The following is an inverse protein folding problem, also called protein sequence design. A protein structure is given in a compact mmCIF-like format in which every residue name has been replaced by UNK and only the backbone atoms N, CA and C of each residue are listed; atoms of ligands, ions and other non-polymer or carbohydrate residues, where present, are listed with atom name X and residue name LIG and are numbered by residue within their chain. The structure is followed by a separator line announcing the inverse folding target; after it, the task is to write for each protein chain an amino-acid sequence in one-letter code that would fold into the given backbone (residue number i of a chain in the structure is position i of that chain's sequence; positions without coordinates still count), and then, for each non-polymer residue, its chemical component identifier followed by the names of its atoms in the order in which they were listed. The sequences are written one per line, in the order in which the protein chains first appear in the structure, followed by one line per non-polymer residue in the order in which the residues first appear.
data_IF_712393725809
#
_entry.id   IF_712393725809
#
_cell.length_a   1.000
_cell.length_b   1.000
_cell.length_c   1.000
_cell.angle_alpha   90.00
_cell.angle_beta   90.00
_cell.angle_gamma   90.00
#
_symmetry.space_group_name_H-M   'P 1'
#
loop_
_entity.id
_entity.type
_entity.pdbx_description
1 polymer ?
#
# COMPACT_ATOMS: atom_id res chain seq x y z
N UNK A 1 -10.56 18.51 -13.39
CA UNK A 1 -10.92 17.28 -12.28
C UNK A 1 -9.15 17.05 -12.05
N UNK A 2 -9.03 16.37 -10.79
CA UNK A 2 -7.69 16.06 -10.18
C UNK A 2 -8.07 14.15 -10.59
N UNK A 3 -8.35 13.54 -10.51
CA UNK A 3 -8.48 12.05 -10.37
C UNK A 3 -10.02 11.73 -11.34
N UNK A 4 -9.28 10.57 -12.48
CA UNK A 4 -10.72 10.65 -13.60
C UNK A 4 -10.50 9.30 -13.49
N UNK A 5 -11.71 8.38 -13.59
CA UNK A 5 -11.76 7.41 -14.17
C UNK A 5 -11.59 7.75 -15.82
N UNK A 6 -11.03 6.35 -16.32
CA UNK A 6 -10.70 6.23 -17.87
C UNK A 6 -10.89 5.28 -18.17
N UNK A 7 -11.46 5.01 -19.72
CA UNK A 7 -11.24 3.17 -20.26
C UNK A 7 -9.82 3.42 -20.61
N UNK A 8 -9.22 2.44 -20.58
CA UNK A 8 -7.62 2.05 -21.40
C UNK A 8 -8.03 0.99 -22.26
N UNK A 9 -7.08 1.23 -23.76
CA UNK A 9 -6.90 -0.09 -24.84
C UNK A 9 -6.00 -0.80 -23.99
N UNK A 10 -6.18 -1.96 -23.40
CA UNK A 10 -5.88 -2.90 -22.66
C UNK A 10 -5.44 -4.28 -23.31
N UNK A 11 -4.16 -4.72 -23.71
CA UNK A 11 -4.01 -6.05 -24.24
C UNK A 11 -3.98 -6.82 -23.63
N UNK A 12 -5.34 -7.55 -23.43
CA UNK A 12 -5.61 -8.90 -22.78
C UNK A 12 -4.57 -10.04 -22.83
N UNK A 13 -3.86 -10.03 -23.88
CA UNK A 13 -2.75 -11.29 -24.38
C UNK A 13 -1.35 -11.11 -23.43
N UNK A 14 -1.40 -10.11 -23.25
CA UNK A 14 -0.32 -9.71 -22.14
C UNK A 14 -0.55 -9.97 -20.49
N UNK A 15 -1.59 -9.76 -20.28
CA UNK A 15 -2.30 -9.52 -18.56
C UNK A 15 -1.64 -10.90 -18.38
N UNK A 16 -0.89 -10.70 -17.04
CA UNK A 16 -0.84 -12.29 -16.34
C UNK A 16 -1.77 -12.84 -15.96
N UNK A 17 -2.21 -14.08 -15.98
CA UNK A 17 -3.26 -15.20 -15.47
C UNK A 17 -3.52 -15.09 -14.84
N UNK A 18 -2.36 -15.11 -13.93
CA UNK A 18 -2.27 -15.40 -12.08
C UNK A 18 -1.35 -14.61 -11.76
N UNK A 19 -1.44 -14.09 -10.13
CA UNK A 19 -0.85 -13.30 -9.39
C UNK A 19 -0.42 -13.74 -7.53
N UNK A 20 -1.33 -14.67 -7.60
CA UNK A 20 -1.26 -14.82 -5.87
C UNK A 20 -1.45 -16.67 -6.09
N UNK A 21 -0.42 -17.49 -5.85
CA UNK A 21 -1.19 -18.60 -5.78
C UNK A 21 -1.53 -19.42 -7.01
N UNK A 22 -2.42 -20.13 -7.55
CA UNK A 22 -2.93 -20.18 -8.15
C UNK A 22 -4.35 -19.79 -8.87
N UNK A 23 -4.56 -18.87 -8.21
CA UNK A 23 -5.94 -17.85 -8.27
C UNK A 23 -5.99 -17.22 -9.77
N UNK A 24 -6.60 -17.09 -10.56
CA UNK A 24 -6.90 -16.23 -11.82
C UNK A 24 -6.97 -14.53 -10.98
N UNK A 25 -6.12 -14.24 -11.85
CA UNK A 25 -6.28 -12.78 -11.85
C UNK A 25 -7.55 -12.31 -12.73
N UNK A 26 -8.27 -11.28 -12.02
CA UNK A 26 -9.70 -11.08 -12.33
C UNK A 26 -9.07 -9.02 -12.90
N UNK A 27 -8.88 -9.38 -14.27
CA UNK A 27 -9.09 -7.60 -14.59
C UNK A 27 -9.71 -6.93 -15.16
N UNK A 28 -10.02 -5.41 -15.18
CA UNK A 28 -10.84 -4.15 -16.08
C UNK A 28 -9.95 -3.37 -16.87
N UNK A 29 -9.63 -2.88 -17.98
CA UNK A 29 -9.47 -2.21 -18.76
C UNK A 29 -10.25 -0.80 -17.99
N UNK A 30 -10.93 -0.29 -17.32
CA UNK A 30 -11.80 0.58 -15.78
C UNK A 30 -10.51 0.62 -15.66
N UNK A 31 -9.57 1.95 -15.35
CA UNK A 31 -8.90 2.56 -14.67
C UNK A 31 -9.12 3.93 -14.04
N UNK A 32 -7.80 4.59 -13.86
CA UNK A 32 -7.98 5.58 -12.66
C UNK A 32 -6.77 6.51 -13.37
N UNK A 33 -6.65 7.61 -13.57
CA UNK A 33 -5.64 9.02 -14.06
C UNK A 33 -5.62 9.96 -12.96
N UNK A 34 -4.49 9.69 -12.42
CA UNK A 34 -3.86 10.87 -11.16
C UNK A 34 -3.16 11.99 -12.25
N UNK A 35 -3.52 13.36 -11.84
CA UNK A 35 -3.01 14.25 -12.34
C UNK A 35 -1.49 14.51 -11.52
N UNK A 36 -0.87 15.30 -12.56
CA UNK A 36 0.75 15.69 -11.87
C UNK A 36 0.58 16.63 -10.58
N UNK A 37 -0.47 17.42 -11.08
CA UNK A 37 -0.61 17.97 -9.69
C UNK A 37 -0.58 17.27 -8.17
N UNK A 38 -1.67 16.01 -8.53
CA UNK A 38 -1.57 14.62 -7.00
C UNK A 38 -0.30 14.33 -7.31
N UNK A 39 0.22 13.90 -7.69
CA UNK A 39 1.57 13.53 -7.68
C UNK A 39 2.73 14.24 -7.09
N UNK A 40 2.46 15.42 -7.53
CA UNK A 40 3.81 16.21 -6.77
C UNK A 40 3.26 16.24 -5.27
N UNK A 41 2.27 16.59 -5.12
CA UNK A 41 1.31 16.76 -3.51
C UNK A 41 1.98 15.26 -2.75
N UNK A 42 1.36 14.11 -3.45
CA UNK A 42 2.04 12.82 -2.74
C UNK A 42 3.54 12.66 -2.73
N UNK A 43 4.29 13.18 -3.85
CA UNK A 43 5.87 13.39 -3.65
C UNK A 43 6.57 14.56 -2.37
N UNK A 44 5.56 15.45 -2.46
CA UNK A 44 6.06 16.12 -1.03
C UNK A 44 5.16 15.59 0.22
N UNK A 45 3.91 15.01 0.15
CA UNK A 45 3.92 14.52 1.46
C UNK A 45 4.51 13.03 1.92
N UNK A 46 5.26 12.04 0.96
CA UNK A 46 6.35 11.21 1.15
C UNK A 46 7.39 11.88 1.95
N UNK A 47 7.88 12.74 1.39
CA UNK A 47 8.80 13.33 1.87
C UNK A 47 9.02 14.04 2.99
N UNK A 48 7.59 14.68 3.68
CA UNK A 48 7.57 15.32 4.79
C UNK A 48 7.12 13.39 5.52
N UNK A 49 6.59 12.74 5.30
CA UNK A 49 6.41 10.96 6.25
C UNK A 49 7.39 10.50 6.52
N UNK A 50 8.47 10.52 5.17
CA UNK A 50 10.38 9.90 5.54
C UNK A 50 10.83 10.80 6.58
N UNK A 51 10.96 12.30 6.62
CA UNK A 51 11.51 13.03 7.58
C UNK A 51 11.25 12.95 9.30
N UNK A 52 9.41 12.99 8.53
CA UNK A 52 8.98 12.63 10.16
C UNK A 52 9.29 11.39 11.16
N UNK A 53 9.29 10.38 10.05
CA UNK A 53 9.40 8.75 10.87
C UNK A 53 11.47 8.45 10.94
N UNK A 54 11.90 9.64 10.36
CA UNK A 54 13.26 9.32 10.43
C UNK A 54 13.80 8.45 9.47
N UNK A 55 13.29 8.19 8.03
CA UNK A 55 14.18 7.60 7.35
C UNK A 55 15.87 7.47 7.31
N UNK A 56 16.53 6.02 7.09
CA UNK A 56 17.63 6.20 7.20
C UNK A 56 18.43 5.21 5.83
N UNK A 57 17.63 4.90 4.79
CA UNK A 57 17.46 4.40 3.63
C UNK A 57 16.46 4.46 3.15
N UNK A 58 16.53 4.44 1.44
CA UNK A 58 15.63 4.71 0.52
C UNK A 58 14.38 3.82 0.89
N UNK A 59 13.23 3.95 1.69
CA UNK A 59 11.75 3.00 1.69
C UNK A 59 11.44 2.68 0.35
N UNK A 60 10.64 1.69 0.52
CA UNK A 60 9.63 0.92 -0.51
C UNK A 60 8.08 1.49 0.18
N UNK A 61 7.47 1.98 -0.43
CA UNK A 61 5.79 1.82 -0.14
C UNK A 61 4.65 1.41 -1.29
N UNK A 62 4.00 0.42 -0.57
CA UNK A 62 2.79 0.56 -0.86
C UNK A 62 1.41 1.06 -0.08
N UNK A 63 0.94 2.18 -1.17
CA UNK A 63 -0.12 3.26 -0.12
C UNK A 63 -1.72 2.62 -0.48
N UNK A 64 -2.17 2.42 0.39
CA UNK A 64 -3.45 2.14 -0.08
C UNK A 64 -4.38 2.96 0.22
N UNK A 65 -5.37 3.83 -0.69
CA UNK A 65 -5.98 5.21 -0.63
C UNK A 65 -6.87 5.26 -1.29
N UNK A 66 -8.39 5.72 -1.09
CA UNK A 66 -9.57 6.20 -1.75
C UNK A 66 -9.79 7.46 -2.39
N UNK A 67 -10.25 7.67 -3.13
CA UNK A 67 -10.41 9.04 -3.89
C UNK A 67 -11.82 9.01 -4.36
N UNK A 68 -11.73 10.46 -4.70
CA UNK A 68 -12.68 11.11 -5.43
C UNK A 68 -12.28 12.07 -6.04
N UNK A 69 -13.06 12.56 -7.12
CA UNK A 69 -12.57 13.43 -8.18
C UNK A 69 -11.43 14.46 -8.08
N UNK A 70 -11.33 15.57 -6.71
CA UNK A 70 -10.31 16.23 -6.30
C UNK A 70 -9.24 15.45 -5.11
N UNK A 71 -9.16 14.82 -4.37
CA UNK A 71 -8.88 14.59 -3.42
C UNK A 71 -8.47 12.98 -3.41
N UNK A 72 -7.32 12.82 -2.52
CA UNK A 72 -6.67 11.33 -2.41
C UNK A 72 -6.56 10.72 -0.91
N UNK A 73 -7.34 10.20 -0.58
CA UNK A 73 -7.36 9.53 1.18
C UNK A 73 -6.49 8.69 1.31
N UNK A 74 -5.23 8.97 1.82
CA UNK A 74 -4.60 8.52 2.44
C UNK A 74 -4.56 7.61 3.46
N UNK A 75 -4.53 5.75 3.83
CA UNK A 75 -5.39 5.44 4.70
C UNK A 75 -4.57 4.64 4.87
N UNK A 76 -3.33 3.91 4.47
CA UNK A 76 -2.77 2.98 5.03
C UNK A 76 -1.25 3.04 4.04
N UNK A 77 -0.05 3.20 4.98
CA UNK A 77 0.98 3.30 4.03
C UNK A 77 2.01 1.84 4.83
N UNK A 78 2.00 0.82 3.62
CA UNK A 78 2.78 -0.20 4.13
C UNK A 78 4.15 -0.32 3.70
N UNK A 79 5.43 -0.75 4.49
CA UNK A 79 6.33 -0.53 4.10
C UNK A 79 7.27 -2.22 4.54
N UNK A 80 6.13 -2.45 5.54
CA UNK A 80 7.24 -4.05 5.58
C UNK A 80 6.56 -5.41 4.46
N UNK A 81 5.58 -4.58 3.88
CA UNK A 81 4.80 -6.04 2.79
C UNK A 81 4.76 -4.80 1.64
N UNK A 82 5.72 -5.52 0.46
CA UNK A 82 5.48 -4.20 -0.52
C UNK A 82 5.76 -4.84 -1.93
N UNK A 83 4.34 -5.85 -1.65
CA UNK A 83 3.83 -6.82 -3.32
C UNK A 83 3.13 -6.38 -3.92
N UNK A 84 2.89 -6.43 -5.14
CA UNK A 84 2.16 -6.07 -6.12
C UNK A 84 2.88 -5.13 -7.32
N UNK A 85 4.47 -4.99 -7.38
CA UNK A 85 5.00 -4.23 -8.15
C UNK A 85 5.20 -4.92 -9.42
N UNK A 86 4.51 -6.34 -9.76
CA UNK A 86 4.44 -6.98 -11.11
C UNK A 86 3.27 -6.66 -11.45
N UNK A 87 2.04 -6.86 -10.88
CA UNK A 87 0.78 -6.74 -10.94
C UNK A 87 0.64 -4.99 -11.64
N UNK A 88 1.25 -3.96 -11.43
CA UNK A 88 0.93 -2.70 -11.30
C UNK A 88 1.95 -2.11 -13.04
N UNK A 89 3.18 -2.86 -12.90
CA UNK A 89 3.66 -2.86 -14.14
C UNK A 89 3.58 -3.57 -15.38
N UNK A 90 2.42 -5.32 -14.96
CA UNK A 90 1.92 -6.01 -16.07
C UNK A 90 1.25 -4.77 -16.34
N UNK A 91 -0.27 -4.27 -15.89
CA UNK A 91 -0.73 -3.42 -15.84
C UNK A 91 -0.75 -1.97 -16.83
N UNK A 92 0.08 -1.63 -16.56
CA UNK A 92 0.92 -0.32 -17.13
C UNK A 92 1.16 -0.95 -18.50
N UNK A 93 2.10 -2.22 -18.77
CA UNK A 93 2.30 -2.24 -20.01
C UNK A 93 1.05 -2.68 -20.52
N UNK A 94 0.27 -3.38 -20.37
CA UNK A 94 -0.87 -3.79 -21.17
C UNK A 94 -1.80 -2.67 -21.44
N UNK A 95 -1.78 -1.53 -21.15
CA UNK A 95 -2.56 -0.58 -20.95
C UNK A 95 -1.96 0.74 -22.20
N UNK A 96 -0.31 0.58 -21.79
CA UNK A 96 0.10 1.58 -23.10
C UNK A 96 0.65 2.54 -22.04
N UNK A 97 0.60 2.23 -20.66
CA UNK A 97 1.20 3.41 -19.78
C UNK A 97 2.54 3.48 -20.10
N UNK A 98 3.12 4.26 -20.05
CA UNK A 98 4.50 4.56 -19.69
C UNK A 98 5.22 4.42 -18.34
N UNK A 99 5.85 3.77 -17.84
CA UNK A 99 6.46 3.82 -16.50
C UNK A 99 8.48 4.28 -16.95
N UNK A 100 8.78 5.05 -16.74
CA UNK A 100 10.42 5.59 -16.19
C UNK A 100 11.21 4.43 -14.91
N UNK A 101 11.93 3.85 -16.53
CA UNK A 101 13.17 2.58 -15.94
C UNK A 101 13.86 3.62 -14.61
N UNK A 102 14.16 4.76 -14.96
CA UNK A 102 14.92 5.23 -14.12
C UNK A 102 14.51 5.15 -12.52
N UNK A 103 13.58 5.49 -12.70
CA UNK A 103 12.83 5.40 -11.41
C UNK A 103 12.86 4.42 -10.35
N UNK A 104 12.75 3.05 -11.23
CA UNK A 104 12.95 1.66 -10.22
C UNK A 104 14.26 1.24 -9.76
N UNK A 105 14.90 1.93 -8.92
CA UNK A 105 15.57 1.59 -8.19
C UNK A 105 15.54 0.05 -7.26
N UNK A 106 16.01 -0.89 -7.49
CA UNK A 106 15.37 -2.21 -7.24
C UNK A 106 17.45 -2.54 -6.98
N UNK A 107 17.40 -3.32 -5.51
CA UNK A 107 18.61 -4.33 -6.03
C UNK A 107 18.72 -5.47 -7.12
N UNK A 108 19.68 -6.53 -7.56
CA UNK A 108 19.49 -7.35 -8.20
C UNK A 108 19.09 -8.41 -8.15
N UNK A 109 18.77 -8.67 -6.24
CA UNK A 109 18.48 -10.33 -5.62
C UNK A 109 16.86 -9.76 -5.61
N UNK A 110 16.03 -10.84 -5.79
CA UNK A 110 15.09 -10.58 -5.27
C UNK A 110 14.47 -12.27 -4.50
N UNK A 111 13.81 -12.24 -3.97
CA UNK A 111 13.32 -13.20 -3.10
C UNK A 111 11.75 -13.16 -2.71
N UNK A 112 11.07 -14.64 -1.98
CA UNK A 112 9.80 -14.21 -1.04
C UNK A 112 9.98 -15.62 0.32
N UNK A 113 9.43 -14.84 0.94
CA UNK A 113 9.01 -15.93 2.39
C UNK A 113 7.93 -17.30 2.39
N UNK A 114 7.25 -16.81 1.36
CA UNK A 114 6.30 -17.70 0.92
C UNK A 114 6.27 -17.99 -0.57
N UNK A 115 5.67 -19.26 -0.73
CA UNK A 115 5.28 -19.71 -2.28
C UNK A 115 4.51 -19.18 -3.00
N UNK A 116 3.74 -18.72 -2.13
CA UNK A 116 2.32 -18.22 -2.49
C UNK A 116 2.68 -16.93 -3.32
N UNK A 117 3.39 -15.93 -3.10
CA UNK A 117 3.98 -14.56 -3.61
C UNK A 117 4.58 -15.05 -5.01
N UNK A 118 5.09 -16.02 -5.02
CA UNK A 118 6.48 -16.81 -6.22
C UNK A 118 5.92 -16.05 -7.75
N UNK A 119 4.56 -16.19 -7.95
CA UNK A 119 4.23 -16.01 -9.14
C UNK A 119 4.46 -14.22 -9.78
N UNK A 120 3.51 -13.78 -8.56
CA UNK A 120 3.91 -12.22 -8.58
C UNK A 120 5.49 -11.91 -8.76
N UNK A 121 6.46 -12.34 -8.04
CA UNK A 121 8.02 -11.65 -7.97
C UNK A 121 8.00 -12.24 -9.55
N UNK A 122 8.12 -13.40 -10.28
CA UNK A 122 8.44 -14.06 -11.51
C UNK A 122 7.68 -12.86 -12.36
N UNK A 123 6.50 -12.54 -12.30
CA UNK A 123 6.21 -11.58 -12.69
C UNK A 123 6.88 -9.86 -12.95
N UNK A 124 7.07 -9.90 -11.78
CA UNK A 124 8.18 -8.16 -11.71
C UNK A 124 8.99 -8.26 -12.00
N UNK A 125 9.99 -9.35 -12.16
CA UNK A 125 11.32 -9.71 -12.59
C UNK A 125 11.17 -9.76 -14.04
N UNK A 126 9.86 -10.51 -14.66
CA UNK A 126 9.80 -9.75 -16.36
C UNK A 126 9.43 -8.79 -16.58
N UNK A 127 8.82 -8.06 -15.82
CA UNK A 127 8.18 -6.77 -16.31
C UNK A 127 9.25 -5.79 -16.38
N UNK A 128 10.41 -6.02 -14.76
CA UNK A 128 11.35 -5.28 -15.01
C UNK A 128 12.34 -5.41 -16.58
N UNK A 129 12.31 -6.34 -16.76
CA UNK A 129 13.53 -7.12 -18.16
C UNK A 129 12.52 -6.25 -18.85
N UNK A 130 11.10 -6.02 -19.21
CA UNK A 130 10.69 -5.43 -20.30
C UNK A 130 10.58 -4.06 -20.47
N UNK A 131 11.24 -3.15 -19.70
CA UNK A 131 11.91 -1.87 -18.88
C UNK A 131 12.95 -1.81 -19.24
N UNK A 132 13.88 -2.92 -20.20
CA UNK A 132 15.63 -3.16 -19.77
C UNK A 132 16.32 -3.02 -18.93
N UNK A 133 15.56 -3.94 -17.92
CA UNK A 133 16.12 -3.92 -16.66
C UNK A 133 16.53 -5.46 -16.34
N UNK A 134 17.68 -6.05 -16.87
CA UNK A 134 17.90 -7.67 -17.29
C UNK A 134 18.62 -8.22 -16.22
N UNK A 135 19.56 -7.27 -15.53
CA UNK A 135 20.42 -7.91 -14.03
C UNK A 135 19.67 -8.31 -13.07
N UNK A 136 18.33 -8.46 -13.29
CA UNK A 136 17.38 -8.69 -12.21
C UNK A 136 16.96 -10.45 -11.67
N UNK A 137 17.17 -11.14 -10.75
CA UNK A 137 16.80 -12.76 -10.72
C UNK A 137 16.08 -13.07 -9.40
N UNK A 138 15.65 -14.29 -9.30
CA UNK A 138 15.20 -14.62 -8.07
C UNK A 138 16.11 -15.77 -7.38
N UNK A 139 16.17 -15.61 -5.98
CA UNK A 139 16.64 -16.49 -5.46
C UNK A 139 16.36 -17.13 -4.10
N UNK A 140 17.06 -17.88 -3.93
CA UNK A 140 16.68 -18.66 -2.50
C UNK A 140 17.15 -17.41 -1.36
N UNK A 141 15.70 -18.10 -0.22
CA UNK A 141 15.80 -17.34 0.79
C UNK A 141 17.34 -17.31 2.27
N UNK A 142 18.67 -17.20 1.99
CA UNK A 142 19.64 -17.42 3.14
C UNK A 142 19.44 -16.34 4.34
N UNK A 143 18.42 -15.74 4.63
CA UNK A 143 18.56 -15.10 5.36
C UNK A 143 19.58 -13.81 5.60
N UNK A 144 20.05 -13.58 6.25
CA UNK A 144 21.47 -12.07 6.08
C UNK A 144 22.67 -12.15 5.51
N UNK A 145 22.19 -12.11 4.37
CA UNK A 145 23.34 -12.19 3.02
C UNK A 145 24.20 -10.76 3.57
N UNK A 146 25.23 -10.80 3.03
CA UNK A 146 26.10 -9.24 2.68
C UNK A 146 25.36 -8.50 1.16
N UNK A 147 24.86 -8.95 0.26
CA UNK A 147 24.13 -8.57 -0.98
C UNK A 147 23.12 -8.13 -0.20
N UNK A 148 22.67 -7.18 -0.97
CA UNK A 148 21.37 -6.19 -0.97
C UNK A 148 20.29 -6.99 -1.68
N UNK A 149 19.11 -7.42 -0.80
CA UNK A 149 18.11 -8.59 -1.43
C UNK A 149 16.67 -7.99 -0.79
N UNK A 150 15.69 -8.10 -2.24
CA UNK A 150 14.23 -7.11 -1.90
C UNK A 150 13.21 -8.13 -1.89
N UNK A 151 12.48 -8.79 -0.51
CA UNK A 151 11.61 -9.96 0.39
C UNK A 151 10.43 -9.36 -0.41
N UNK A 152 10.03 -10.11 -0.93
CA UNK A 152 8.46 -10.65 -0.96
C UNK A 152 7.58 -11.10 0.31
N UNK A 153 7.40 -10.57 1.30
CA UNK A 153 6.53 -10.96 2.69
C UNK A 153 6.94 -10.35 4.12
N UNK A 154 6.39 -10.21 4.68
CA UNK A 154 6.64 -9.06 6.00
C UNK A 154 7.99 -8.98 6.78
N UNK A 155 8.78 -7.98 6.09
CA UNK A 155 10.30 -8.38 6.45
C UNK A 155 10.54 -6.75 7.02
N UNK A 156 11.60 -6.38 7.46
CA UNK A 156 12.51 -5.29 7.50
C UNK A 156 12.52 -4.69 9.04
N UNK A 157 13.85 -5.39 9.74
CA UNK A 157 14.51 -4.60 11.00
C UNK A 157 15.44 -3.70 10.79
N UNK A 158 15.99 -2.89 11.49
CA UNK A 158 17.54 -2.53 11.42
C UNK A 158 18.62 -3.25 12.03
N UNK A 159 18.33 -4.21 12.10
CA UNK A 159 19.49 -5.49 12.71
C UNK A 159 19.87 -6.19 11.20
N UNK A 160 18.97 -5.66 10.25
CA UNK A 160 19.01 -6.26 8.58
C UNK A 160 19.26 -5.75 7.48
N UNK A 161 20.31 -4.79 7.87
CA UNK A 161 20.81 -3.72 6.79
C UNK A 161 20.52 -4.03 5.35
N UNK A 162 21.14 -5.29 4.74
CA UNK A 162 20.81 -5.85 2.93
C UNK A 162 19.45 -6.38 3.18
N UNK A 163 18.22 -6.50 3.96
CA UNK A 163 17.17 -6.75 3.77
C UNK A 163 16.28 -5.81 3.18
N UNK A 164 15.53 -5.55 1.95
CA UNK A 164 14.19 -4.76 1.79
C UNK A 164 13.07 -4.95 1.76
N UNK A 165 12.49 -4.24 1.95
CA UNK A 165 12.27 -3.22 2.51
C UNK A 165 13.06 -3.09 4.06
N UNK A 166 14.05 -1.90 4.07
CA UNK A 166 14.63 -1.90 5.19
C UNK A 166 14.01 -0.87 6.14
N UNK A 167 13.90 -1.70 7.15
CA UNK A 167 13.02 -0.91 8.59
C UNK A 167 11.75 -0.76 8.10
N UNK A 168 11.07 -1.56 7.55
CA UNK A 168 10.04 -2.17 7.34
C UNK A 168 8.71 -2.63 8.29
N UNK A 169 9.22 -3.28 9.35
CA UNK A 169 7.85 -3.14 9.55
C UNK A 169 8.33 -2.26 11.00
N UNK A 170 8.87 -1.35 11.27
CA UNK A 170 8.48 0.11 12.07
C UNK A 170 8.15 1.02 11.11
N UNK A 171 8.50 1.35 10.15
CA UNK A 171 7.75 2.08 9.19
C UNK A 171 6.56 1.89 8.75
N UNK A 172 5.86 0.69 9.44
CA UNK A 172 4.41 0.14 8.41
C UNK A 172 3.58 0.23 9.68
N UNK A 173 3.80 0.22 10.51
CA UNK A 173 3.33 0.73 12.02
C UNK A 173 2.26 2.04 11.55
N UNK A 174 1.27 1.72 11.76
CA UNK A 174 -0.15 3.13 11.30
C UNK A 174 -0.15 3.83 12.30
N UNK A 175 0.45 3.95 13.56
CA UNK A 175 0.48 5.30 14.26
C UNK A 175 1.72 6.38 13.68
N UNK A 176 2.55 5.76 13.03
CA UNK A 176 3.30 6.67 12.31
C UNK A 176 2.50 7.73 11.27
N UNK A 177 1.72 7.32 10.50
CA UNK A 177 0.54 8.22 9.57
C UNK A 177 -0.48 8.94 10.12
N UNK A 178 -0.71 8.15 11.35
CA UNK A 178 -1.25 8.96 12.11
C UNK A 178 -0.82 10.29 13.31
N UNK A 179 0.42 10.08 13.90
CA UNK A 179 1.23 11.10 14.04
C UNK A 179 1.13 11.99 12.93
N UNK A 180 1.98 11.70 12.22
CA UNK A 180 2.11 12.46 11.01
C UNK A 180 0.82 13.59 10.19
N UNK A 181 -0.40 12.82 10.32
CA UNK A 181 -1.68 13.39 9.68
C UNK A 181 -1.81 14.38 11.06
N UNK A 182 -1.08 15.13 11.74
CA UNK A 182 -1.62 16.26 12.64
C UNK A 182 -0.18 17.36 11.99
N UNK A 183 0.53 17.29 11.70
CA UNK A 183 1.33 18.09 10.88
C UNK A 183 1.28 18.17 9.34
N UNK A 184 0.51 17.32 8.72
CA UNK A 184 0.60 17.12 7.49
C UNK A 184 -0.87 17.94 6.72
N UNK A 185 -0.73 19.50 6.02
CA UNK A 185 -1.61 20.04 5.63
C UNK A 185 -1.69 20.30 3.86
N UNK A 186 -2.44 19.04 3.42
CA UNK A 186 -2.12 19.37 1.99
C UNK A 186 -3.69 19.46 1.01
N UNK A 187 -3.92 19.84 0.35
CA UNK A 187 -4.86 20.12 -0.71
C UNK A 187 -5.70 19.44 -1.36
N UNK A 188 -5.13 18.31 -2.20
CA UNK A 188 -5.38 17.30 -2.77
C UNK A 188 -5.15 15.57 -2.02
N UNK A 189 -4.22 15.34 -1.56
CA UNK A 189 -3.68 14.21 -0.52
C UNK A 189 -4.31 14.80 0.56
N UNK A 190 -4.57 13.42 1.33
CA UNK A 190 -5.33 14.23 2.79
C UNK A 190 -5.59 12.65 3.43
N UNK A 191 -5.06 13.06 4.53
CA UNK A 191 -4.54 11.87 5.36
C UNK A 191 -5.91 11.68 6.66
N UNK A 192 -7.08 10.68 6.27
CA UNK A 192 -8.41 10.41 7.50
C UNK A 192 -7.83 11.24 9.28
N UNK A 193 -8.44 12.24 9.64
CA UNK A 193 -8.35 12.27 11.11
C UNK A 193 -8.04 10.56 11.89
N UNK A 194 -6.93 10.58 12.30
CA UNK A 194 -6.11 9.93 12.87
C UNK A 194 -6.80 10.04 14.94
N UNK A 195 -7.16 9.38 15.63
CA UNK A 195 -7.36 9.18 17.16
C UNK A 195 -6.19 8.24 17.45
N UNK A 196 -5.48 8.99 18.81
CA UNK A 196 -4.11 7.99 19.40
C UNK A 196 -4.38 8.80 20.52
N UNK A 197 -4.50 7.73 21.37
CA UNK A 197 -4.24 7.46 23.02
C UNK A 197 -3.64 8.53 23.49
N UNK A 198 -2.66 8.81 23.07
CA UNK A 198 -1.63 9.89 23.86
C UNK A 198 -2.34 11.22 23.19
N UNK A 199 -3.29 11.83 22.71
CA UNK A 199 -3.85 12.43 22.04
C UNK A 199 -5.27 13.08 22.27
N UNK A 200 -5.76 11.82 21.92
CA UNK A 200 -7.30 11.70 22.83
C UNK A 200 -7.81 10.32 23.37
N UNK A 201 -8.72 10.76 24.78
CA UNK A 201 -9.22 10.04 25.31
C UNK A 201 -10.28 8.94 24.32
N UNK A 202 -10.95 7.78 24.95
CA UNK A 202 -11.36 6.28 24.26
C UNK A 202 -12.85 6.99 24.10
N UNK A 203 -13.11 8.07 25.40
CA UNK A 203 -14.20 8.69 25.48
C UNK A 203 -14.49 9.83 24.09
N UNK A 204 -13.71 10.64 24.11
CA UNK A 204 -13.37 11.53 22.80
C UNK A 204 -13.96 11.05 21.62
N UNK A 205 -12.77 10.02 21.09
CA UNK A 205 -13.29 9.57 19.76
C UNK A 205 -15.11 9.47 19.73
N UNK A 206 -15.20 9.34 18.45
CA UNK A 206 -16.54 9.29 17.60
C UNK A 206 -16.92 8.05 17.75
N UNK A 207 -18.14 7.58 17.70
CA UNK A 207 -18.68 6.44 17.47
C UNK A 207 -18.05 5.65 16.08
N UNK A 208 -18.35 6.82 14.72
CA UNK A 208 -18.00 5.99 13.73
C UNK A 208 -16.83 5.99 13.02
N UNK A 209 -16.07 5.32 13.26
CA UNK A 209 -14.33 5.79 13.22
C UNK A 209 -14.15 3.96 13.15
N UNK A 210 -12.94 4.12 11.79
CA UNK A 210 -12.24 2.20 11.44
C UNK A 210 -11.57 2.25 12.82
N UNK A 211 -11.17 1.32 13.40
CA UNK A 211 -10.31 0.62 14.28
C UNK A 211 -9.78 -0.27 13.63
N UNK A 212 -8.27 0.06 13.98
CA UNK A 212 -7.10 -0.38 13.10
C UNK A 212 -6.28 -0.87 14.21
N UNK A 213 -5.90 -2.13 13.94
CA UNK A 213 -4.64 -2.97 14.83
C UNK A 213 -3.53 -1.92 14.02
N UNK A 214 -2.21 -1.44 14.90
CA UNK A 214 -1.09 -1.00 14.22
C UNK A 214 0.07 -2.48 13.48
N UNK A 215 -0.76 -3.44 13.82
CA UNK A 215 0.38 -4.89 13.22
C UNK A 215 -0.58 -5.82 13.62
N UNK A 216 -0.47 -6.40 12.10
CA UNK A 216 -2.08 -7.00 11.25
C UNK A 216 -1.63 -8.81 12.56
N UNK A 217 -0.31 -8.79 12.51
CA UNK A 217 0.17 -10.25 13.00
C UNK A 217 0.78 -10.08 14.13
N UNK A 218 0.03 -8.94 15.01
CA UNK A 218 0.17 -8.62 16.58
C UNK A 218 -0.59 -10.13 16.98
N UNK A 219 -0.14 -10.66 18.38
CA UNK A 219 -1.16 -11.05 19.92
C UNK A 219 -1.95 -10.56 19.81
N UNK A 220 -2.55 -9.46 19.81
CA UNK A 220 -3.94 -8.38 19.67
C UNK A 220 -5.14 -8.55 18.86
N UNK A 221 -4.46 -8.82 17.23
CA UNK A 221 -5.13 -8.78 16.66
C UNK A 221 -5.51 -10.25 16.24
N UNK A 222 -4.94 -11.13 16.36
CA UNK A 222 -5.13 -13.10 16.24
C UNK A 222 -6.16 -13.15 16.99
N UNK A 223 -5.81 -12.60 18.77
CA UNK A 223 -6.75 -12.78 19.52
C UNK A 223 -8.03 -12.06 19.52
N UNK A 224 -8.61 -10.49 18.55
CA UNK A 224 -9.48 -10.03 18.05
C UNK A 224 -10.17 -11.09 16.89
N UNK A 225 -8.83 -11.89 16.07
CA UNK A 225 -9.89 -12.57 14.60
C UNK A 225 -9.46 -11.91 13.75
N UNK A 226 -9.70 -9.95 13.94
CA UNK A 226 -9.99 -9.36 13.12
C UNK A 226 -9.04 -8.17 12.96
N UNK A 227 -8.48 -7.28 11.69
CA UNK A 227 -7.26 -6.61 11.69
C UNK A 227 -8.07 -5.20 11.75
N UNK A 228 -9.52 -5.26 11.18
CA UNK A 228 -9.91 -3.31 11.11
C UNK A 228 -11.42 -4.31 11.97
N UNK A 229 -12.11 -3.18 12.68
CA UNK A 229 -13.06 -3.09 13.18
C UNK A 229 -14.00 -1.98 12.77
N UNK A 230 -15.08 -2.02 11.99
CA UNK A 230 -15.45 -0.30 11.84
C UNK A 230 -16.86 -0.30 12.91
N UNK A 231 -16.42 1.22 13.51
CA UNK A 231 -17.56 1.45 15.16
C UNK A 231 -16.94 0.87 16.31
N UNK A 232 -17.13 2.54 16.60
CA UNK A 232 -16.86 2.12 18.23
C UNK A 232 -17.79 0.95 18.81
N UNK A 233 -17.48 -0.50 19.50
CA UNK A 233 -18.36 -0.92 20.06
C UNK A 233 -18.70 -0.42 21.17
N UNK A 234 -19.96 -0.96 21.24
CA UNK A 234 -20.74 0.06 21.86
C UNK A 234 -20.89 -1.34 23.73
N UNK A 235 -21.08 -0.30 24.82
CA UNK A 235 -20.59 -1.35 25.99
C UNK A 235 -18.99 -1.40 26.35
N UNK A 236 -19.16 -1.95 27.38
CA UNK A 236 -17.62 -2.67 27.93
C UNK A 236 -17.00 -3.37 27.17
N UNK A 237 -16.32 -2.97 26.01
CA UNK A 237 -15.33 -3.83 25.32
C UNK A 237 -13.87 -3.33 25.90
N UNK A 238 -13.41 -4.23 27.36
CA UNK A 238 -12.36 -3.68 27.89
C UNK A 238 -10.56 -4.16 27.78
N UNK A 239 -11.00 -4.99 26.71
CA UNK A 239 -9.42 -5.43 25.49
C UNK A 239 -9.65 -4.40 24.26
N UNK A 240 -10.70 -4.07 23.94
CA UNK A 240 -10.58 -3.10 22.40
C UNK A 240 -10.09 -1.51 23.27
N UNK A 241 -10.75 -1.14 24.37
CA UNK A 241 -9.91 0.40 25.02
C UNK A 241 -8.79 0.06 25.46
N UNK A 242 -8.25 -1.09 25.86
CA UNK A 242 -6.90 -1.69 26.40
C UNK A 242 -5.61 -1.65 25.48
N UNK A 243 -5.92 -1.96 23.92
CA UNK A 243 -5.52 -1.78 22.79
C UNK A 243 -5.45 -0.44 22.14
N UNK A 244 -6.43 0.31 22.48
CA UNK A 244 -6.35 1.37 22.36
C UNK A 244 -5.15 2.07 23.15
N UNK A 245 -5.57 2.34 24.60
CA UNK A 245 -4.85 2.93 25.39
C UNK A 245 -3.44 2.72 25.57
N UNK A 246 -2.60 1.67 24.90
CA UNK A 246 -1.57 1.20 24.75
C UNK A 246 -0.85 1.27 23.94
N UNK A 247 -1.80 1.85 22.47
CA UNK A 247 -1.26 2.44 21.28
C UNK A 247 -0.98 0.90 19.96
N UNK A 248 -1.81 -0.24 20.60
CA UNK A 248 -1.47 -1.07 19.73
C UNK A 248 -2.54 -1.12 18.46
N UNK A 249 -3.71 -0.29 19.08
CA UNK A 249 -4.96 -0.03 17.76
C UNK A 249 -5.01 1.44 17.84
N UNK A 250 -4.91 1.99 17.00
CA UNK A 250 -5.25 3.77 15.94
C UNK A 250 -7.04 3.21 16.26
N UNK A 251 -7.75 4.35 16.27
CA UNK A 251 -8.92 4.98 15.51
C UNK A 251 -8.31 6.03 14.19
N UNK A 252 -9.52 5.79 13.30
CA UNK A 252 -9.67 6.80 11.92
C UNK A 252 -10.87 7.10 11.50
N UNK A 253 -10.99 8.19 11.24
CA UNK A 253 -12.30 8.37 10.63
C UNK A 253 -12.33 7.83 9.21
N UNK A 254 -14.07 7.44 9.22
CA UNK A 254 -14.04 6.02 8.36
C UNK A 254 -14.21 7.35 7.01
N UNK A 255 -14.01 7.16 5.96
CA UNK A 255 -13.58 7.34 4.49
C UNK A 255 -14.39 6.44 3.51
N UNK A 256 -15.55 6.64 2.81
CA UNK A 256 -15.81 6.19 1.88
C UNK A 256 -15.26 5.89 0.50
N UNK A 257 -15.40 4.71 -0.02
CA UNK A 257 -14.45 4.33 -1.16
C UNK A 257 -15.93 5.37 -2.27
N UNK A 258 -15.00 5.82 -3.10
CA UNK A 258 -15.82 5.89 -4.85
C UNK A 258 -16.33 4.47 -5.12
N UNK A 259 -17.25 4.39 -5.83
CA UNK A 259 -17.79 3.33 -6.54
C UNK A 259 -18.14 3.58 -7.39
N UNK A 260 -17.80 2.66 -8.28
CA UNK A 260 -17.95 2.79 -10.35
C UNK A 260 -18.55 1.26 -10.07
N UNK A 261 -19.86 1.04 -11.05
CA UNK A 261 -20.44 0.12 -11.43
C UNK A 261 -21.03 -0.79 -10.32
N UNK A 262 -21.30 0.25 -9.19
CA UNK A 262 -21.74 -0.94 -7.58
C UNK A 262 -20.16 -1.48 -7.10
N UNK A 263 -19.10 -1.10 -7.62
CA UNK A 263 -18.02 -1.94 -7.01
C UNK A 263 -17.24 -0.86 -6.53
N UNK A 264 -16.90 -0.75 -4.73
CA UNK A 264 -15.68 0.01 -4.35
C UNK A 264 -14.54 -0.02 -4.89
N UNK A 265 -14.01 1.39 -4.77
CA UNK A 265 -12.88 1.54 -5.59
C UNK A 265 -11.78 2.38 -4.83
N UNK A 266 -10.60 1.59 -4.46
CA UNK A 266 -9.29 2.18 -4.09
C UNK A 266 -7.98 2.07 -5.01
N UNK A 267 -7.09 2.89 -4.86
CA UNK A 267 -6.25 2.70 -5.14
C UNK A 267 -4.99 1.94 -4.45
N UNK A 268 -3.70 1.55 -5.18
CA UNK A 268 -2.43 0.97 -4.61
C UNK A 268 -1.39 1.84 -5.29
N UNK A 269 -0.90 2.59 -5.29
CA UNK A 269 0.62 3.40 -5.17
C UNK A 269 1.44 2.66 -4.57
N UNK A 270 2.69 2.50 -5.36
CA UNK A 270 3.52 2.39 -5.38
C UNK A 270 5.12 3.31 -5.52
N UNK A 271 5.61 3.24 -4.58
CA UNK A 271 6.26 4.91 -4.09
C UNK A 271 8.21 4.34 -3.85
N UNK A 272 8.89 4.68 -4.52
CA UNK A 272 10.70 4.28 -3.79
C UNK A 272 10.82 5.42 -3.76
N UNK A 273 10.90 6.00 -2.13
CA UNK A 273 11.84 6.87 -1.43
C UNK A 273 10.73 8.05 -1.82
N UNK A 274 10.92 9.51 -2.20
CA UNK A 274 9.06 10.00 -1.83
C UNK A 274 8.66 10.02 -3.25
N UNK A 275 9.35 9.50 -4.52
CA UNK A 275 8.72 9.64 -5.59
C UNK A 275 7.23 8.40 -5.91
N UNK A 276 6.14 8.48 -6.27
CA UNK A 276 5.31 7.74 -6.85
C UNK A 276 5.74 7.26 -8.25
N UNK A 277 5.91 5.93 -8.09
CA UNK A 277 6.22 5.55 -9.87
C UNK A 277 5.20 4.81 -10.75
N UNK A 278 4.44 3.84 -9.74
CA UNK A 278 3.18 2.84 -10.59
C UNK A 278 2.23 2.59 -9.33
N UNK A 279 0.87 1.60 -10.26
CA UNK A 279 -0.10 1.50 -9.13
C UNK A 279 -0.95 0.76 -10.04
N UNK A 280 -2.50 0.74 -9.29
CA UNK A 280 -3.32 -0.18 -9.82
C UNK A 280 -4.54 0.46 -9.19
N UNK A 281 -5.52 0.19 -9.90
CA UNK A 281 -6.85 0.07 -8.79
C UNK A 281 -7.90 -0.92 -8.90
N UNK A 282 -8.09 -1.18 -7.38
CA UNK A 282 -8.63 -2.33 -6.74
C UNK A 282 -10.55 -2.40 -7.03
N UNK A 283 -11.32 -3.16 -7.37
CA UNK A 283 -12.62 -3.37 -7.30
C UNK A 283 -13.11 -4.29 -6.84
N UNK A 284 -13.28 -3.67 -5.92
CA UNK A 284 -14.71 -5.11 -4.72
C UNK A 284 -15.77 -4.53 -4.45
N UNK A 285 -16.73 -5.46 -4.55
CA UNK A 285 -17.82 -5.20 -3.85
C UNK A 285 -18.28 -5.74 -2.09
N UNK A 286 -17.14 -5.56 -1.77
CA UNK A 286 -16.80 -5.77 -0.48
C UNK A 286 -16.71 -3.93 0.26
N UNK A 287 -16.91 -3.76 1.34
CA UNK A 287 -16.60 -2.66 2.05
C UNK A 287 -14.76 -2.80 2.14
N UNK A 288 -14.55 -3.70 2.90
CA UNK A 288 -13.03 -4.13 2.43
C UNK A 288 -12.52 -4.80 1.48
N UNK A 289 -11.76 -4.31 0.85
CA UNK A 289 -10.95 -4.26 -0.53
C UNK A 289 -9.93 -5.53 -0.23
N UNK A 290 -9.88 -6.48 -0.74
CA UNK A 290 -8.68 -7.77 -0.66
C UNK A 290 -8.04 -7.79 -1.85
N UNK A 291 -6.80 -8.49 -1.98
CA UNK A 291 -6.20 -9.09 -2.88
C UNK A 291 -6.75 -9.94 -4.36
N UNK A 292 -8.05 -10.74 -3.55
CA UNK A 292 -9.04 -11.08 -4.38
C UNK A 292 -10.00 -10.04 -5.43
N UNK A 293 -9.38 -9.25 -5.66
CA UNK A 293 -10.59 -8.27 -6.13
C UNK A 293 -10.11 -7.96 -7.69
N UNK A 294 -11.27 -7.25 -8.73
CA UNK A 294 -10.59 -6.87 -9.72
C UNK A 294 -9.72 -5.42 -10.01
N UNK A 295 -8.59 -5.80 -10.69
CA UNK A 295 -7.63 -4.92 -10.93
C UNK A 295 -7.68 -4.00 -12.24
N UNK A 296 -7.65 -2.44 -11.93
CA UNK A 296 -7.40 -1.95 -13.72
C UNK A 296 -6.24 -1.18 -13.54
N UNK A 297 -5.81 -0.69 -14.47
CA UNK A 297 -4.68 0.34 -14.58
C UNK A 297 -4.68 1.71 -13.91
N UNK A 298 -3.57 2.12 -13.58
CA UNK A 298 -3.51 3.63 -12.86
C UNK A 298 -2.51 4.41 -13.41
N UNK A 299 -2.86 5.73 -14.40
CA UNK A 299 -1.50 6.07 -14.98
C UNK A 299 -2.06 7.52 -13.72
N UNK A 300 -0.26 7.35 -13.13
CA UNK A 300 0.12 8.87 -12.72
C UNK A 300 0.79 9.56 -13.72
N UNK A 301 0.22 10.48 -13.65
CA UNK A 301 0.80 11.91 -15.01
C UNK A 301 1.27 12.75 -14.32
#
# INVERSE_FOLDING_TARGET
MRINFSDFDMDESIVTPIIYGENRHSTTNRGVVISGETKWELKKFLSGFNASVGTEQTPYYRIDAYFDEQTVWLLEINASFVDGWGTALNLARASGITVDPTSLVFPKRFTSKSRVYLPELQLFVSELAHLGLHDHNICEWNGNGVDPIYVYGRVGSKDQPNVLPFDGLRLDNKLNLGVFSREWTGDVVKIPQHYISRFNSWEEIPREVVLKFCDKGSVECERARQSVMFNKPSGKAPFIKRCYNAETLIAQDIVRPTKQDGSNCQLIIFAIGDEPVTGYVQYSRSEIINDNSTHGPLRIS
#
